data_IF_836736707203
#
_entry.id   IF_836736707203
#
_cell.length_a   1.000
_cell.length_b   1.000
_cell.length_c   1.000
_cell.angle_alpha   90.00
_cell.angle_beta   90.00
_cell.angle_gamma   90.00
#
_symmetry.space_group_name_H-M   'P 1'
#
loop_
_entity.id
_entity.type
_entity.pdbx_description
1 polymer ?
#
# COMPACT_ATOMS: atom_id res chain seq x y z
N UNK A 1 -45.38 -5.67 54.87
CA UNK A 1 -45.20 -6.31 53.31
C UNK A 1 -44.55 -5.52 52.50
N UNK A 2 -43.26 -4.97 52.76
CA UNK A 2 -42.82 -3.31 52.58
C UNK A 2 -41.01 -4.15 51.90
N UNK A 3 -40.59 -5.22 52.08
CA UNK A 3 -39.56 -5.62 52.22
C UNK A 3 -38.59 -6.33 50.68
N UNK A 4 -39.66 -7.04 49.84
CA UNK A 4 -39.46 -7.69 48.55
C UNK A 4 -38.74 -6.40 47.59
N UNK A 5 -39.50 -5.60 47.11
CA UNK A 5 -39.45 -4.71 45.78
C UNK A 5 -37.90 -3.75 45.54
N UNK A 6 -37.36 -3.73 46.70
CA UNK A 6 -35.84 -3.28 46.71
C UNK A 6 -34.68 -4.34 46.06
N UNK A 7 -35.09 -5.53 46.72
CA UNK A 7 -34.48 -6.60 46.73
C UNK A 7 -34.34 -6.96 44.95
N UNK A 8 -35.57 -6.86 44.22
CA UNK A 8 -36.37 -7.41 43.09
C UNK A 8 -35.49 -6.00 41.82
N UNK A 9 -35.08 -5.09 42.28
CA UNK A 9 -34.83 -3.72 41.63
C UNK A 9 -33.40 -3.70 41.43
N UNK A 10 -32.92 -4.53 42.95
CA UNK A 10 -31.06 -4.34 43.14
C UNK A 10 -30.58 -5.34 42.14
N UNK A 11 -31.54 -6.94 42.00
CA UNK A 11 -31.34 -7.71 41.26
C UNK A 11 -30.99 -7.52 39.36
N UNK A 12 -32.67 -6.96 39.32
CA UNK A 12 -32.33 -6.38 37.81
C UNK A 12 -31.52 -5.56 37.16
N UNK A 13 -30.96 -4.58 38.38
CA UNK A 13 -29.79 -3.66 38.46
C UNK A 13 -28.78 -4.10 37.95
N UNK A 14 -28.74 -5.18 38.76
CA UNK A 14 -27.44 -6.83 38.69
C UNK A 14 -27.03 -7.15 36.95
N UNK A 15 -28.63 -7.71 36.89
CA UNK A 15 -28.56 -8.55 35.96
C UNK A 15 -28.34 -7.72 34.52
N UNK A 16 -29.08 -5.99 34.41
CA UNK A 16 -28.73 -5.30 33.46
C UNK A 16 -27.50 -5.18 33.35
N UNK A 17 -26.60 -4.49 34.24
CA UNK A 17 -24.98 -4.71 34.54
C UNK A 17 -24.61 -5.89 33.70
N UNK A 18 -24.32 -6.72 34.31
CA UNK A 18 -23.89 -8.17 33.45
C UNK A 18 -24.22 -8.60 31.91
N UNK A 19 -25.28 -8.40 31.69
CA UNK A 19 -25.28 -8.15 30.55
C UNK A 19 -24.99 -7.15 29.53
N UNK A 20 -24.82 -5.90 30.00
CA UNK A 20 -24.03 -4.63 29.28
C UNK A 20 -22.65 -5.00 29.42
N UNK A 21 -22.36 -5.38 30.46
CA UNK A 21 -20.53 -5.56 30.76
C UNK A 21 -19.95 -6.87 29.40
N UNK A 22 -20.92 -7.72 29.21
CA UNK A 22 -20.73 -9.15 28.34
C UNK A 22 -20.46 -8.55 27.15
N UNK A 23 -21.75 -7.60 26.47
CA UNK A 23 -21.61 -7.28 25.06
C UNK A 23 -20.65 -5.92 24.43
N UNK A 24 -19.89 -5.54 25.76
CA UNK A 24 -18.90 -4.80 25.28
C UNK A 24 -17.63 -5.36 26.08
N UNK A 25 -17.23 -6.99 25.59
CA UNK A 25 -16.20 -6.93 25.87
C UNK A 25 -15.83 -7.04 24.60
N UNK A 26 -14.11 -6.57 24.37
CA UNK A 26 -13.77 -6.95 23.08
C UNK A 26 -13.31 -8.33 22.82
N UNK A 27 -13.78 -8.79 21.87
CA UNK A 27 -13.22 -10.27 21.74
C UNK A 27 -11.52 -10.39 21.90
N UNK A 28 -11.57 -11.31 21.88
CA UNK A 28 -9.63 -11.64 22.01
C UNK A 28 -9.14 -11.91 20.91
N UNK A 29 -9.75 -11.71 19.44
CA UNK A 29 -9.36 -11.29 18.00
C UNK A 29 -9.15 -9.84 18.22
N UNK A 30 -10.09 -9.00 18.33
CA UNK A 30 -9.81 -7.80 18.08
C UNK A 30 -8.45 -6.58 18.39
N UNK A 31 -7.76 -7.51 19.27
CA UNK A 31 -6.28 -6.71 19.18
C UNK A 31 -5.82 -7.17 18.60
N UNK A 32 -5.68 -8.19 18.09
CA UNK A 32 -4.81 -8.72 16.25
C UNK A 32 -5.44 -8.17 15.11
N UNK A 33 -6.61 -8.04 14.89
CA UNK A 33 -7.09 -7.20 13.82
C UNK A 33 -6.82 -5.79 14.15
N UNK A 34 -7.06 -4.81 15.06
CA UNK A 34 -6.47 -3.72 14.94
C UNK A 34 -4.78 -3.64 15.01
N UNK A 35 -4.20 -4.57 14.95
CA UNK A 35 -2.73 -4.18 15.54
C UNK A 35 -2.68 -4.15 13.71
N UNK A 36 -2.86 -4.71 12.92
CA UNK A 36 -2.75 -5.03 11.02
C UNK A 36 -3.44 -4.05 10.59
N UNK A 37 -4.90 -4.06 11.21
CA UNK A 37 -5.62 -2.84 10.65
C UNK A 37 -4.76 -1.27 10.32
N UNK A 38 -5.00 -0.84 11.48
CA UNK A 38 -4.13 0.16 12.00
C UNK A 38 -3.13 0.73 10.96
N UNK A 39 -1.73 0.17 10.82
CA UNK A 39 -1.10 0.23 9.28
C UNK A 39 -1.51 0.49 8.24
N UNK A 40 -2.52 -0.60 7.85
CA UNK A 40 -3.17 -0.77 6.42
C UNK A 40 -3.90 0.71 6.15
N UNK A 41 -4.78 1.27 7.25
CA UNK A 41 -5.11 2.58 7.18
C UNK A 41 -4.47 3.67 7.22
N UNK A 42 -3.00 3.86 7.79
CA UNK A 42 -2.25 4.78 7.47
C UNK A 42 -1.51 4.69 6.65
N UNK A 43 -1.45 3.79 5.62
CA UNK A 43 -0.63 3.54 4.45
C UNK A 43 -1.76 3.82 2.98
N UNK A 44 -2.84 3.84 3.34
CA UNK A 44 -4.09 4.06 2.25
C UNK A 44 -4.47 6.04 2.28
N UNK A 45 -3.88 6.35 3.49
CA UNK A 45 -3.72 7.96 3.48
C UNK A 45 -3.00 8.64 3.04
N UNK A 46 -1.86 7.96 2.62
CA UNK A 46 -0.42 8.54 1.84
C UNK A 46 -0.95 7.95 0.27
N UNK A 47 -1.82 7.51 -0.64
CA UNK A 47 -1.55 6.90 -1.70
C UNK A 47 -2.96 8.03 -2.12
N UNK A 48 -2.87 9.41 -2.45
CA UNK A 48 -3.93 10.20 -2.58
C UNK A 48 -3.17 10.14 -4.46
N UNK A 49 -4.24 9.09 -5.13
CA UNK A 49 -4.22 9.88 -6.62
C UNK A 49 -4.66 11.12 -7.13
N UNK A 50 -4.06 11.92 -7.92
CA UNK A 50 -4.71 12.97 -8.88
C UNK A 50 -5.63 12.33 -9.37
N UNK A 51 -7.04 12.90 -9.91
CA UNK A 51 -7.83 12.82 -10.45
C UNK A 51 -8.33 12.97 -11.88
N UNK A 52 -6.99 14.24 -12.17
CA UNK A 52 -6.23 14.70 -13.41
C UNK A 52 -5.58 13.98 -14.14
N UNK A 53 -4.87 13.03 -13.33
CA UNK A 53 -3.68 12.29 -14.05
C UNK A 53 -4.33 11.28 -15.25
N UNK A 54 -5.07 10.96 -14.56
CA UNK A 54 -5.32 9.16 -15.61
C UNK A 54 -6.86 9.54 -16.42
N UNK A 55 -6.90 9.77 -17.58
CA UNK A 55 -7.67 9.69 -18.78
C UNK A 55 -7.87 8.25 -19.91
N UNK A 56 -8.59 8.44 -20.27
CA UNK A 56 -9.09 7.45 -21.23
C UNK A 56 -9.17 7.59 -22.63
N UNK A 57 -8.72 8.63 -23.31
CA UNK A 57 -9.19 9.09 -24.70
C UNK A 57 -8.48 8.32 -25.19
N UNK A 58 -8.73 8.38 -27.31
CA UNK A 58 -8.20 7.34 -28.30
C UNK A 58 -6.51 8.14 -28.34
N UNK A 59 -6.41 9.64 -27.56
CA UNK A 59 -4.89 10.04 -28.04
C UNK A 59 -4.02 9.34 -26.53
N UNK A 60 -4.54 9.21 -25.32
CA UNK A 60 -3.73 9.15 -24.05
C UNK A 60 -2.68 7.91 -24.26
N UNK A 61 -1.73 8.23 -23.92
CA UNK A 61 -0.60 7.37 -23.81
C UNK A 61 -0.98 6.30 -22.83
N UNK A 62 -0.48 4.74 -23.47
CA UNK A 62 -0.85 3.95 -23.52
C UNK A 62 0.53 2.55 -22.91
N UNK A 63 0.46 1.79 -23.40
CA UNK A 63 1.32 0.49 -22.64
C UNK A 63 2.50 0.60 -23.19
N UNK A 64 2.46 1.01 -24.80
CA UNK A 64 3.71 1.11 -25.83
C UNK A 64 4.44 2.66 -25.53
N UNK A 65 3.17 3.94 -25.23
CA UNK A 65 4.48 4.99 -25.27
C UNK A 65 5.11 4.85 -23.65
N UNK A 66 4.65 4.53 -23.04
CA UNK A 66 5.13 3.83 -21.46
C UNK A 66 6.12 3.14 -21.32
N UNK A 67 6.45 2.01 -22.64
CA UNK A 67 7.25 1.30 -22.77
C UNK A 67 9.18 2.55 -23.29
N UNK A 68 8.32 2.99 -24.35
CA UNK A 68 9.54 3.79 -24.81
C UNK A 68 9.48 5.46 -24.13
N UNK A 69 8.56 5.70 -22.50
CA UNK A 69 9.22 6.79 -21.75
C UNK A 69 10.04 6.26 -20.88
N UNK A 70 9.67 4.85 -20.33
CA UNK A 70 10.83 4.21 -19.45
C UNK A 70 12.10 4.12 -19.95
N UNK A 71 11.92 3.47 -21.43
CA UNK A 71 13.49 3.41 -21.97
C UNK A 71 14.38 4.84 -21.92
N UNK A 72 13.74 5.64 -22.44
CA UNK A 72 14.24 6.93 -22.30
C UNK A 72 14.56 7.86 -21.28
N UNK A 73 14.16 7.30 -19.98
CA UNK A 73 13.83 7.86 -18.76
C UNK A 73 15.06 8.71 -18.57
N UNK A 74 16.26 8.64 -18.47
CA UNK A 74 17.88 8.74 -18.02
C UNK A 74 17.79 10.05 -18.61
N UNK A 75 17.39 10.41 -20.06
CA UNK A 75 17.80 11.46 -20.72
C UNK A 75 16.40 12.33 -20.62
N UNK A 76 15.14 11.85 -20.58
CA UNK A 76 14.25 12.99 -19.70
C UNK A 76 14.61 13.72 -18.94
N UNK A 77 15.14 12.54 -17.57
CA UNK A 77 15.35 13.28 -16.46
C UNK A 77 16.45 14.30 -16.35
N UNK A 78 17.81 14.09 -17.31
CA UNK A 78 18.27 14.80 -17.76
C UNK A 78 17.95 16.43 -18.09
N UNK A 79 17.04 16.28 -19.41
CA UNK A 79 16.58 17.39 -20.10
C UNK A 79 15.72 18.25 -19.08
N UNK A 80 14.65 17.41 -18.22
CA UNK A 80 14.23 18.27 -17.25
C UNK A 80 14.73 19.13 -16.20
N UNK A 81 15.49 18.93 -16.13
CA UNK A 81 16.88 19.94 -15.10
C UNK A 81 17.12 20.92 -15.58
N UNK A 82 16.84 21.30 -17.23
CA UNK A 82 17.17 22.44 -17.43
C UNK A 82 15.85 22.57 -18.52
N UNK A 83 15.20 22.11 -18.93
CA UNK A 83 13.76 22.46 -19.76
C UNK A 83 12.74 22.50 -19.21
N UNK A 84 11.66 23.35 -18.62
CA UNK A 84 10.86 22.91 -17.67
C UNK A 84 9.39 22.57 -18.34
N UNK A 85 9.73 22.42 -19.87
CA UNK A 85 8.75 22.07 -20.66
C UNK A 85 8.68 20.63 -20.85
N UNK A 86 10.03 19.84 -20.59
CA UNK A 86 9.98 18.30 -20.53
C UNK A 86 9.83 17.75 -19.31
N UNK A 87 8.50 16.95 -19.25
CA UNK A 87 8.39 16.06 -18.30
C UNK A 87 8.74 15.02 -18.73
N UNK A 88 9.09 13.94 -17.08
CA UNK A 88 9.52 12.96 -17.26
C UNK A 88 8.86 11.60 -17.59
N UNK A 89 7.49 11.70 -17.36
CA UNK A 89 6.25 10.82 -17.18
C UNK A 89 5.28 11.98 -18.00
N UNK A 90 4.72 10.98 -18.63
CA UNK A 90 3.20 11.97 -19.14
C UNK A 90 2.29 11.61 -18.39
N UNK A 91 1.85 12.85 -18.64
CA UNK A 91 0.37 12.94 -17.27
C UNK A 91 -0.38 14.42 -18.30
N UNK A 92 -1.48 13.76 -18.84
CA UNK A 92 -2.38 12.69 -18.23
C UNK A 92 -2.28 11.18 -19.12
N UNK A 93 -2.12 9.92 -18.27
CA UNK A 93 -2.17 9.18 -18.97
C UNK A 93 -3.20 7.86 -18.88
N UNK A 94 -3.33 6.74 -19.33
CA UNK A 94 -4.24 5.55 -19.31
C UNK A 94 -4.18 4.80 -17.99
N UNK A 95 -3.06 5.47 -17.05
CA UNK A 95 -3.07 4.61 -16.00
C UNK A 95 -2.14 3.41 -16.10
N UNK A 96 -2.58 2.12 -15.09
CA UNK A 96 -2.05 1.05 -14.85
C UNK A 96 -1.08 0.51 -15.71
N UNK A 97 -1.64 0.80 -17.24
CA UNK A 97 -1.03 -0.06 -18.70
C UNK A 97 0.26 1.18 -18.67
N UNK A 98 0.21 2.00 -18.96
CA UNK A 98 1.08 3.27 -19.21
C UNK A 98 2.14 2.99 -18.43
N UNK A 99 2.08 2.95 -17.16
CA UNK A 99 2.69 2.70 -16.14
C UNK A 99 3.70 1.19 -16.28
N UNK A 100 2.95 0.42 -15.87
CA UNK A 100 3.37 -1.33 -16.38
C UNK A 100 4.00 -0.90 -17.30
N UNK A 101 4.34 -0.26 -18.37
CA UNK A 101 5.25 -0.31 -20.17
C UNK A 101 6.40 0.39 -19.01
N UNK A 102 6.29 1.79 -18.90
CA UNK A 102 7.29 2.37 -18.14
C UNK A 102 8.14 1.95 -17.12
N UNK A 103 7.86 1.14 -16.24
CA UNK A 103 8.63 -0.02 -15.55
C UNK A 103 9.65 -0.92 -16.16
N UNK A 104 8.60 -1.48 -17.15
CA UNK A 104 9.44 -2.35 -17.96
C UNK A 104 10.66 -1.63 -18.99
N UNK A 105 10.36 -0.29 -19.28
CA UNK A 105 11.22 0.61 -20.03
C UNK A 105 12.43 0.77 -19.03
N UNK A 106 12.19 1.05 -17.96
CA UNK A 106 13.25 1.38 -17.10
C UNK A 106 14.24 0.39 -16.63
N UNK A 107 13.49 -1.23 -16.67
CA UNK A 107 14.05 -2.71 -15.76
C UNK A 107 15.20 -2.93 -17.16
N UNK A 108 15.23 -2.58 -17.93
CA UNK A 108 15.57 -2.99 -19.18
C UNK A 108 16.49 -1.91 -19.37
N UNK A 109 16.84 -0.91 -18.87
CA UNK A 109 18.11 -0.28 -18.33
C UNK A 109 19.14 -0.84 -17.50
N UNK A 110 18.75 -2.39 -17.09
CA UNK A 110 19.52 -2.77 -15.78
C UNK A 110 19.69 -2.51 -14.68
N UNK A 111 19.11 -1.32 -14.45
CA UNK A 111 18.49 -1.09 -12.87
C UNK A 111 18.39 -2.48 -11.80
N UNK A 112 19.60 -2.96 -10.81
CA UNK A 112 19.08 -3.77 -9.83
C UNK A 112 19.83 -5.11 -10.41
N UNK A 113 20.38 -5.49 -11.42
CA UNK A 113 20.67 -6.91 -12.17
C UNK A 113 22.36 -6.87 -11.43
N UNK A 114 22.58 -6.63 -10.06
CA UNK A 114 23.90 -6.19 -10.15
C UNK A 114 24.22 -8.51 -9.61
N UNK A 115 25.31 -8.84 -10.50
CA UNK A 115 26.04 -10.22 -10.43
C UNK A 115 26.50 -10.01 -9.15
N UNK A 116 25.41 -11.68 -8.60
CA UNK A 116 25.59 -12.24 -7.24
C UNK A 116 27.31 -13.18 -7.40
N UNK A 117 28.24 -12.76 -6.84
CA UNK A 117 29.57 -13.68 -6.42
C UNK A 117 29.06 -15.25 -5.78
N UNK A 118 28.93 -16.46 -6.47
CA UNK A 118 29.19 -17.21 -5.68
C UNK A 118 30.18 -17.62 -4.99
N UNK A 119 30.35 -17.96 -3.62
CA UNK A 119 31.81 -18.10 -3.02
C UNK A 119 31.80 -19.46 -2.46
N UNK A 120 32.33 -20.32 -2.96
CA UNK A 120 32.81 -21.83 -3.12
C UNK A 120 33.65 -21.81 -1.70
N UNK A 121 32.99 -22.33 -0.74
CA UNK A 121 33.82 -22.64 0.42
C UNK A 121 34.19 -24.12 0.55
N UNK A 122 35.15 -24.61 0.00
CA UNK A 122 35.61 -25.90 0.71
C UNK A 122 35.51 -26.08 2.35
N UNK A 123 35.02 -26.68 2.63
CA UNK A 123 35.38 -26.96 3.99
C UNK A 123 36.90 -27.97 3.98
N UNK A 124 37.63 -27.43 4.84
CA UNK A 124 38.74 -28.35 5.28
C UNK A 124 38.15 -29.57 6.22
N UNK A 125 38.95 -30.77 6.22
CA UNK A 125 38.39 -31.80 7.10
C UNK A 125 39.85 -31.20 7.67
N UNK A 126 39.77 -31.32 9.33
CA UNK A 126 40.81 -31.10 10.59
C UNK A 126 41.52 -32.73 10.69
N UNK A 127 41.96 -32.67 10.60
CA UNK A 127 43.24 -34.08 10.85
C UNK A 127 42.90 -33.92 12.23
#
# INVERSE_FOLDING_TARGET
>A
MRADRSALVIHLARRARRTLALAIRPSAGAGRAALLAAPALFLSACAKQMPSAVTHTAATPGFLLGLWHGFIFPVAWMLSLFMPDVAVYAVPNNGGWYDFGYFIGIVFLGVGARKTRTVYVTRRARP
#
